data_IF_501813439254
#
_entry.id   IF_501813439254
#
_cell.length_a   1.000
_cell.length_b   1.000
_cell.length_c   1.000
_cell.angle_alpha   90.00
_cell.angle_beta   90.00
_cell.angle_gamma   90.00
#
_symmetry.space_group_name_H-M   'P 1'
#
loop_
_entity.id
_entity.type
_entity.pdbx_description
1 polymer ?
#
# COMPACT_ATOMS: atom_id res chain seq x y z
N UNK A 1 -18.52 52.77 -46.65
CA UNK A 1 -17.21 52.27 -47.12
C UNK A 1 -15.42 52.47 -46.27
N UNK A 2 -15.18 51.47 -45.45
CA UNK A 2 -14.09 50.77 -44.64
C UNK A 2 -13.75 49.32 -44.74
N UNK A 3 -12.40 49.27 -45.43
CA UNK A 3 -11.92 48.16 -46.46
C UNK A 3 -11.71 47.51 -44.84
N UNK A 4 -11.99 45.92 -44.68
CA UNK A 4 -11.51 44.74 -44.69
C UNK A 4 -10.08 44.87 -44.65
N UNK A 5 -9.32 44.16 -43.97
CA UNK A 5 -7.58 43.26 -44.62
C UNK A 5 -6.92 42.68 -43.53
N UNK A 6 -6.99 41.49 -44.04
CA UNK A 6 -7.16 40.20 -42.96
C UNK A 6 -5.71 39.99 -43.47
N UNK A 7 -5.12 39.16 -42.18
CA UNK A 7 -3.66 38.51 -42.48
C UNK A 7 -2.51 39.14 -42.00
N UNK A 8 -1.68 38.91 -41.27
CA UNK A 8 -0.38 37.70 -41.24
C UNK A 8 -0.26 37.05 -40.12
N UNK A 9 0.11 35.66 -39.75
CA UNK A 9 0.39 35.34 -38.43
C UNK A 9 2.38 35.32 -38.67
N UNK A 10 2.91 35.43 -37.47
CA UNK A 10 4.32 35.23 -37.35
C UNK A 10 5.00 33.60 -36.58
N UNK A 11 4.43 32.44 -37.14
CA UNK A 11 4.71 31.32 -36.67
C UNK A 11 6.27 31.10 -36.62
N UNK A 12 6.58 30.22 -35.46
CA UNK A 12 8.05 29.32 -34.97
C UNK A 12 9.13 29.95 -34.41
N UNK A 13 9.14 30.04 -33.22
CA UNK A 13 10.36 29.47 -32.05
C UNK A 13 10.06 29.42 -30.93
N UNK A 14 10.69 28.30 -30.00
CA UNK A 14 11.57 27.37 -30.43
C UNK A 14 11.05 25.90 -29.90
N UNK A 15 11.76 25.44 -30.19
CA UNK A 15 11.22 24.05 -29.43
C UNK A 15 12.41 23.91 -28.43
N UNK A 16 11.30 23.13 -27.16
CA UNK A 16 11.96 22.65 -25.70
C UNK A 16 11.78 21.45 -26.06
N UNK A 17 12.36 20.46 -26.44
CA UNK A 17 13.19 19.46 -26.41
C UNK A 17 13.85 18.73 -25.15
N UNK A 18 13.20 17.50 -24.66
CA UNK A 18 14.11 16.98 -23.61
C UNK A 18 14.76 17.40 -22.22
N UNK A 19 13.73 16.77 -20.90
CA UNK A 19 14.40 16.03 -20.21
C UNK A 19 13.22 15.89 -19.09
N UNK A 20 13.06 15.23 -18.75
CA UNK A 20 12.27 14.37 -17.56
C UNK A 20 12.56 12.41 -17.83
N UNK A 21 13.20 12.33 -18.25
CA UNK A 21 13.68 10.88 -18.00
C UNK A 21 14.02 10.70 -16.64
N UNK A 22 13.32 10.26 -16.07
CA UNK A 22 13.47 9.40 -14.44
C UNK A 22 12.21 9.29 -14.17
N UNK A 23 10.92 8.48 -14.60
CA UNK A 23 10.15 7.80 -13.99
C UNK A 23 11.13 6.32 -13.19
N UNK A 24 11.21 6.22 -12.22
CA UNK A 24 11.41 5.00 -11.45
C UNK A 24 10.82 3.85 -12.07
N UNK A 25 11.26 3.14 -12.84
CA UNK A 25 10.72 1.79 -13.71
C UNK A 25 11.05 1.09 -12.38
N UNK A 26 9.69 0.32 -12.23
CA UNK A 26 9.56 -1.24 -11.96
C UNK A 26 10.23 -1.12 -10.64
N UNK A 27 9.04 -0.85 -9.17
CA UNK A 27 9.09 -2.36 -8.39
C UNK A 27 7.86 -3.45 -9.11
N UNK A 28 8.51 -3.84 -10.40
CA UNK A 28 8.06 -4.93 -10.69
C UNK A 28 8.66 -6.34 -9.59
N UNK A 29 8.00 -6.71 -8.55
CA UNK A 29 8.24 -7.95 -7.82
C UNK A 29 8.41 -9.03 -9.18
N UNK A 30 9.24 -9.34 -9.69
CA UNK A 30 9.85 -10.36 -10.38
C UNK A 30 9.72 -11.32 -9.34
N UNK A 31 8.58 -12.00 -9.33
CA UNK A 31 8.36 -13.33 -8.61
C UNK A 31 9.70 -14.08 -9.51
N UNK A 32 10.97 -14.24 -8.92
CA UNK A 32 11.96 -15.26 -9.23
C UNK A 32 11.11 -16.43 -8.81
N UNK A 33 10.94 -17.12 -9.43
CA UNK A 33 10.71 -18.85 -9.40
C UNK A 33 12.52 -19.18 -9.65
N UNK A 34 12.94 -18.78 -7.90
CA UNK A 34 14.18 -19.67 -7.47
C UNK A 34 14.11 -21.33 -8.05
N UNK A 35 14.74 -21.51 -9.34
CA UNK A 35 15.40 -22.73 -9.84
C UNK A 35 16.13 -22.85 -8.66
N UNK A 36 15.73 -23.73 -7.90
CA UNK A 36 17.22 -24.67 -6.99
C UNK A 36 18.20 -25.32 -7.62
N UNK A 37 19.78 -24.54 -7.81
CA UNK A 37 20.64 -25.10 -7.82
C UNK A 37 21.56 -24.05 -7.28
N UNK A 38 21.87 -24.03 -6.13
CA UNK A 38 23.40 -23.55 -5.69
C UNK A 38 23.71 -24.13 -4.49
N UNK A 39 24.48 -24.98 -4.71
CA UNK A 39 25.33 -25.31 -3.23
C UNK A 39 26.01 -24.44 -2.73
N UNK A 40 25.54 -23.70 -1.79
CA UNK A 40 26.30 -22.77 -0.94
C UNK A 40 26.25 -22.66 0.60
N UNK A 41 27.21 -22.34 1.51
CA UNK A 41 28.00 -22.67 2.66
C UNK A 41 26.59 -22.06 3.42
N UNK A 42 26.30 -23.15 4.47
CA UNK A 42 25.71 -22.70 5.47
C UNK A 42 25.89 -21.41 6.88
N UNK A 43 25.81 -20.13 6.06
CA UNK A 43 25.65 -18.96 6.63
C UNK A 43 24.07 -18.89 7.04
N UNK A 44 23.57 -18.75 8.50
CA UNK A 44 22.55 -19.25 9.15
C UNK A 44 21.81 -17.41 9.19
N UNK A 45 20.67 -17.31 7.99
CA UNK A 45 20.20 -16.37 7.49
C UNK A 45 19.69 -16.04 9.09
N UNK A 46 20.27 -14.49 9.89
CA UNK A 46 20.08 -13.92 10.65
C UNK A 46 18.85 -13.17 10.85
N UNK A 47 17.86 -13.54 11.76
CA UNK A 47 16.18 -13.83 11.83
C UNK A 47 16.38 -12.30 12.06
N UNK A 48 15.27 -11.41 11.52
CA UNK A 48 14.77 -10.13 10.93
C UNK A 48 15.09 -10.08 12.81
N UNK A 49 15.86 -8.57 13.16
CA UNK A 49 15.77 -8.16 14.59
C UNK A 49 14.11 -7.80 15.08
N UNK A 50 13.81 -8.09 16.00
CA UNK A 50 12.81 -7.95 16.69
C UNK A 50 12.31 -6.52 17.16
N UNK A 51 13.78 -5.91 17.60
CA UNK A 51 13.47 -4.65 18.33
C UNK A 51 13.13 -3.87 17.82
N UNK A 52 13.68 -3.75 15.77
CA UNK A 52 12.95 -2.92 15.28
C UNK A 52 11.53 -2.40 15.57
N UNK A 53 10.46 -3.68 15.84
CA UNK A 53 9.09 -3.21 15.67
C UNK A 53 8.65 -2.44 16.99
N UNK A 54 8.43 -0.56 16.54
CA UNK A 54 8.13 -0.24 17.69
C UNK A 54 6.81 1.04 17.06
N UNK A 55 6.35 1.30 18.28
CA UNK A 55 5.12 2.19 17.50
C UNK A 55 5.49 3.14 16.59
N UNK A 56 7.03 3.96 16.15
CA UNK A 56 7.32 4.46 15.20
C UNK A 56 7.29 3.59 14.38
N UNK A 57 7.90 2.68 13.87
CA UNK A 57 8.03 1.74 12.96
C UNK A 57 6.73 1.50 12.20
N UNK A 58 5.54 1.25 13.19
CA UNK A 58 4.56 0.97 12.57
C UNK A 58 2.97 2.28 11.93
N UNK A 59 4.09 3.33 12.85
CA UNK A 59 2.93 4.71 12.12
C UNK A 59 4.61 4.97 10.75
N UNK A 60 5.66 4.65 10.63
CA UNK A 60 6.43 4.73 9.45
C UNK A 60 5.41 4.08 8.42
N UNK A 61 5.22 2.47 8.48
CA UNK A 61 4.90 1.99 7.47
C UNK A 61 3.58 1.69 7.12
N UNK A 62 2.69 2.53 7.90
CA UNK A 62 1.16 2.05 7.63
C UNK A 62 0.81 3.26 6.40
N UNK A 63 1.46 4.21 6.55
CA UNK A 63 1.30 5.24 4.63
C UNK A 63 1.56 3.81 3.40
N UNK A 64 2.52 2.55 3.92
CA UNK A 64 2.79 2.02 2.74
C UNK A 64 2.04 0.54 2.72
N UNK A 65 1.11 0.16 3.93
CA UNK A 65 -0.30 -0.19 3.66
C UNK A 65 -1.17 0.08 3.09
N UNK A 66 -1.36 1.62 3.04
CA UNK A 66 -2.11 2.42 2.91
C UNK A 66 -2.12 2.04 0.82
N UNK A 67 -0.67 2.68 0.76
CA UNK A 67 0.14 2.51 -0.91
C UNK A 67 -0.56 1.26 -1.31
N UNK A 68 -0.42 -0.51 -0.12
CA UNK A 68 -0.69 -1.46 -1.28
C UNK A 68 -2.30 -1.39 -1.16
N UNK A 69 -2.83 -1.18 -0.54
CA UNK A 69 -4.12 -1.09 -0.53
C UNK A 69 -5.07 -0.32 -1.88
N UNK A 70 -4.11 0.72 -2.20
CA UNK A 70 -4.06 1.54 -3.62
C UNK A 70 -4.04 0.61 -4.82
N UNK A 71 -2.93 -0.31 -5.11
CA UNK A 71 -2.45 -1.06 -5.87
C UNK A 71 -3.79 -2.07 -5.74
N UNK A 72 -4.37 -2.98 -5.01
CA UNK A 72 -5.41 -3.55 -5.04
C UNK A 72 -6.95 -2.95 -5.59
N UNK A 73 -6.61 -1.62 -5.16
CA UNK A 73 -7.94 -0.97 -5.63
C UNK A 73 -7.37 -0.44 -7.38
N UNK A 74 -6.57 -0.59 -7.93
CA UNK A 74 -5.99 -0.16 -9.39
C UNK A 74 -6.19 -1.11 -10.50
N UNK A 75 -6.35 -2.63 -9.68
CA UNK A 75 -5.84 -3.70 -10.08
C UNK A 75 -4.45 -4.16 -10.58
N UNK A 76 -3.60 -3.17 -10.31
CA UNK A 76 -2.12 -3.31 -10.49
C UNK A 76 -0.95 -4.66 -9.73
N UNK A 77 -2.15 -4.79 -8.88
CA UNK A 77 -1.58 -5.64 -8.12
C UNK A 77 -3.01 -6.91 -7.17
N UNK A 78 -2.13 -8.35 -7.24
CA UNK A 78 -3.19 -9.31 -6.85
C UNK A 78 -2.89 -9.41 -5.46
N UNK A 79 -3.83 -9.28 -4.20
CA UNK A 79 -3.77 -9.79 -2.67
C UNK A 79 -3.37 -11.11 -3.30
N UNK A 80 -2.55 -11.47 -1.72
CA UNK A 80 -2.41 -13.11 -1.35
C UNK A 80 -3.64 -13.45 -1.22
N UNK A 81 -3.60 -15.12 -1.81
CA UNK A 81 -4.94 -15.85 -1.53
C UNK A 81 -4.93 -16.25 -0.17
N UNK A 82 -6.53 -16.70 0.96
CA UNK A 82 -6.25 -17.01 1.76
C UNK A 82 -5.23 -18.69 2.38
N UNK A 83 -4.84 -19.16 1.18
CA UNK A 83 -4.17 -20.30 1.27
C UNK A 83 -2.74 -19.64 1.59
N UNK A 84 -2.22 -18.64 0.93
CA UNK A 84 -0.92 -17.98 1.54
C UNK A 84 -0.74 -17.20 2.16
N UNK A 85 -1.91 -16.61 2.72
CA UNK A 85 -1.67 -15.83 4.00
C UNK A 85 -1.59 -16.98 5.03
N UNK A 86 -2.58 -18.13 5.21
CA UNK A 86 -2.39 -19.39 6.24
C UNK A 86 -0.86 -19.73 6.23
N UNK A 87 -0.60 -20.36 5.12
CA UNK A 87 0.56 -20.24 5.12
C UNK A 87 2.33 -19.57 5.68
N UNK A 88 1.87 -18.25 5.61
CA UNK A 88 2.90 -16.93 5.40
C UNK A 88 3.21 -16.68 6.98
N UNK A 89 1.50 -16.80 7.77
CA UNK A 89 1.33 -15.80 9.03
C UNK A 89 1.23 -16.59 9.91
N UNK A 90 0.30 -18.38 9.51
CA UNK A 90 0.33 -19.26 10.31
C UNK A 90 -1.39 -19.04 10.65
N UNK A 91 -2.16 -19.88 11.13
CA UNK A 91 -3.93 -20.46 11.29
C UNK A 91 -4.18 -19.01 12.33
N UNK A 92 -3.45 -18.90 13.20
CA UNK A 92 -4.02 -18.09 14.69
C UNK A 92 -3.73 -16.59 14.20
N UNK A 93 -2.78 -15.75 13.44
CA UNK A 93 -2.64 -14.97 13.00
C UNK A 93 -3.44 -14.61 12.29
N UNK A 94 -3.84 -15.15 11.09
CA UNK A 94 -4.88 -14.84 10.10
C UNK A 94 -6.42 -14.85 10.79
N UNK A 95 -6.57 -16.03 11.89
CA UNK A 95 -7.36 -15.60 12.13
C UNK A 95 -7.52 -14.16 12.85
N UNK A 96 -7.07 -14.08 14.10
CA UNK A 96 -6.83 -12.73 14.73
C UNK A 96 -6.60 -11.61 13.65
N UNK A 97 -6.22 -11.46 12.24
CA UNK A 97 -6.00 -10.57 11.80
C UNK A 97 -8.11 -10.51 11.06
N UNK A 98 -8.90 -11.45 10.74
CA UNK A 98 -9.78 -11.27 10.19
C UNK A 98 -10.75 -10.52 11.37
N UNK A 99 -10.46 -10.88 12.90
CA UNK A 99 -11.29 -10.21 14.33
C UNK A 99 -10.89 -8.62 14.07
N UNK A 100 -9.70 -8.69 14.09
CA UNK A 100 -9.11 -6.94 13.29
C UNK A 100 -9.64 -6.27 12.10
N UNK A 101 -9.66 -7.01 11.09
CA UNK A 101 -10.50 -6.41 10.28
C UNK A 101 -12.19 -6.09 10.02
N UNK A 102 -12.85 -7.33 11.06
CA UNK A 102 -13.99 -6.99 11.57
C UNK A 102 -14.16 -5.89 12.42
N UNK A 103 -13.70 -5.61 13.20
CA UNK A 103 -13.36 -4.67 14.06
C UNK A 103 -13.28 -3.40 13.75
N UNK A 104 -12.52 -3.03 12.66
CA UNK A 104 -11.92 -1.49 11.64
C UNK A 104 -12.75 -1.53 10.94
N UNK A 105 -13.87 -2.48 10.39
CA UNK A 105 -14.98 -1.94 10.22
C UNK A 105 -16.21 -1.71 10.79
N UNK A 106 -16.77 -1.94 12.15
CA UNK A 106 -17.28 -1.62 13.07
C UNK A 106 -17.08 -0.30 13.09
N UNK A 107 -15.92 0.31 13.86
CA UNK A 107 -15.11 1.42 13.83
C UNK A 107 -15.61 2.46 12.06
N UNK A 108 -15.21 1.94 11.28
CA UNK A 108 -15.16 2.80 10.15
C UNK A 108 -16.74 2.97 9.52
N UNK A 109 -17.76 2.03 9.87
CA UNK A 109 -19.01 2.27 9.78
C UNK A 109 -19.98 2.47 10.95
N UNK A 110 -19.69 2.81 11.82
CA UNK A 110 -20.27 3.12 13.31
C UNK A 110 -20.80 4.60 13.40
N UNK A 111 -21.52 4.84 14.63
CA UNK A 111 -22.34 6.23 14.34
C UNK A 111 -21.69 7.19 14.09
N UNK A 112 -20.03 7.11 14.28
CA UNK A 112 -19.44 8.96 13.85
C UNK A 112 -18.57 8.45 12.87
N UNK A 113 -18.95 6.79 11.91
CA UNK A 113 -17.85 6.58 10.96
C UNK A 113 -18.07 6.87 9.74
N UNK A 114 -17.12 7.81 8.66
CA UNK A 114 -17.38 7.73 7.31
C UNK A 114 -17.21 6.75 6.21
N UNK A 115 -16.87 5.96 6.74
CA UNK A 115 -16.47 4.60 5.94
C UNK A 115 -15.12 4.52 5.33
N UNK A 116 -14.06 5.44 6.28
CA UNK A 116 -12.90 5.39 5.73
C UNK A 116 -12.03 5.05 6.65
N UNK A 117 -10.30 4.91 6.62
CA UNK A 117 -9.49 4.71 7.82
C UNK A 117 -8.61 5.94 8.33
N UNK A 118 -9.49 6.56 9.02
CA UNK A 118 -8.73 8.14 8.92
C UNK A 118 -8.59 9.07 10.47
N UNK A 119 -9.11 7.53 11.45
CA UNK A 119 -9.95 7.86 12.43
C UNK A 119 -8.48 7.02 13.27
N UNK A 120 -7.95 7.11 14.48
CA UNK A 120 -7.07 6.63 15.64
C UNK A 120 -8.00 5.06 15.46
N UNK A 121 -9.16 5.08 15.87
CA UNK A 121 -9.85 3.62 16.13
C UNK A 121 -10.04 3.27 15.05
N UNK A 122 -9.48 2.99 14.42
CA UNK A 122 -10.23 2.48 12.40
C UNK A 122 -8.05 2.33 12.31
N UNK A 123 -7.23 2.72 12.22
CA UNK A 123 -5.78 2.87 12.27
C UNK A 123 -5.15 1.93 13.38
N UNK A 124 -5.05 1.98 14.62
CA UNK A 124 -4.63 1.60 14.97
C UNK A 124 -4.71 0.03 15.37
N UNK A 125 -5.70 -0.38 15.84
CA UNK A 125 -5.76 -1.34 15.34
C UNK A 125 -4.74 -2.30 14.17
N UNK A 126 -4.81 -1.75 13.14
CA UNK A 126 -4.15 -2.22 11.52
C UNK A 126 -2.53 -2.22 11.96
N UNK A 127 -2.51 -0.99 12.75
CA UNK A 127 -0.86 -0.78 12.99
C UNK A 127 -0.17 -2.20 14.15
N UNK A 128 -1.51 -1.76 15.13
CA UNK A 128 -1.04 -3.45 16.28
C UNK A 128 -0.88 -4.84 15.64
N UNK A 129 -1.39 -4.79 14.49
CA UNK A 129 -1.94 -5.74 13.57
C UNK A 129 -0.37 -6.17 12.95
N UNK A 130 0.27 -5.26 12.35
CA UNK A 130 1.62 -4.99 11.81
C UNK A 130 2.08 -5.78 12.98
N UNK A 131 2.81 -5.15 13.89
CA UNK A 131 3.52 -5.20 15.04
C UNK A 131 3.32 -6.70 15.18
N UNK A 132 2.35 -7.20 15.30
CA UNK A 132 1.95 -8.83 16.02
C UNK A 132 2.66 -9.85 15.20
N UNK A 133 2.34 -9.45 13.68
CA UNK A 133 3.10 -10.11 12.46
C UNK A 133 4.54 -10.06 12.45
N UNK A 134 5.07 -8.94 12.34
CA UNK A 134 6.22 -9.08 12.95
C UNK A 134 6.56 -9.64 13.78
N UNK A 135 6.25 -9.48 15.25
CA UNK A 135 6.87 -10.34 16.28
C UNK A 135 6.62 -11.84 16.25
N UNK A 136 6.23 -12.50 15.39
CA UNK A 136 5.58 -13.64 15.50
C UNK A 136 5.89 -14.61 14.07
N UNK A 137 6.90 -13.70 13.10
CA UNK A 137 6.89 -14.17 11.89
C UNK A 137 8.34 -13.74 11.84
N UNK A 138 9.11 -14.88 10.48
CA UNK A 138 10.15 -13.96 10.19
C UNK A 138 10.02 -13.14 8.93
N UNK A 139 8.98 -12.96 8.88
CA UNK A 139 8.80 -11.99 7.33
C UNK A 139 9.49 -10.52 7.98
N UNK A 140 9.78 -10.23 7.10
CA UNK A 140 10.60 -8.67 6.30
C UNK A 140 9.68 -7.37 6.34
N UNK A 141 9.37 -6.03 6.35
CA UNK A 141 8.87 -5.24 6.70
C UNK A 141 7.96 -5.48 5.09
N UNK A 142 8.71 -5.09 4.10
CA UNK A 142 7.30 -5.06 2.91
C UNK A 142 6.62 -6.56 3.09
N UNK A 143 7.02 -7.64 3.25
CA UNK A 143 6.04 -8.67 3.15
C UNK A 143 4.89 -8.44 4.34
N UNK A 144 5.64 -8.18 5.83
CA UNK A 144 4.34 -7.97 6.95
C UNK A 144 3.37 -6.32 6.23
N UNK A 145 3.76 -5.96 5.71
CA UNK A 145 2.83 -4.90 5.16
C UNK A 145 2.13 -5.57 3.96
N UNK A 146 2.66 -6.20 2.74
CA UNK A 146 1.95 -7.00 2.22
C UNK A 146 0.84 -7.95 2.74
N UNK A 147 1.05 -8.63 3.51
CA UNK A 147 -0.08 -9.72 4.33
C UNK A 147 -0.97 -9.05 4.79
N UNK A 148 -0.66 -8.01 5.57
CA UNK A 148 -1.72 -7.24 6.21
C UNK A 148 -2.58 -6.54 4.87
N UNK A 149 -2.11 -5.80 4.34
CA UNK A 149 -3.17 -5.21 3.09
C UNK A 149 -4.22 -6.49 2.02
N UNK A 150 -3.00 -7.37 2.49
CA UNK A 150 -3.52 -8.24 1.20
C UNK A 150 -5.09 -9.02 2.16
N UNK A 151 -4.78 -9.57 3.94
CA UNK A 151 -5.74 -9.69 4.14
C UNK A 151 -6.77 -8.65 4.31
N UNK A 152 -6.53 -7.52 4.65
CA UNK A 152 -7.20 -6.47 4.75
C UNK A 152 -8.23 -6.42 3.80
N UNK A 153 -8.13 -6.44 2.51
CA UNK A 153 -8.93 -6.41 1.14
C UNK A 153 -9.64 -7.56 1.07
N UNK A 154 -9.21 -9.27 1.52
CA UNK A 154 -9.55 -10.09 0.97
C UNK A 154 -10.85 -9.93 2.22
N UNK A 155 -10.78 -9.43 3.52
CA UNK A 155 -12.01 -9.42 4.66
C UNK A 155 -13.01 -8.29 4.74
N UNK A 156 -12.38 -6.97 4.16
CA UNK A 156 -13.32 -5.43 3.93
C UNK A 156 -13.55 -4.97 2.40
N UNK A 157 -13.65 -5.90 1.08
CA UNK A 157 -13.54 -5.19 0.02
C UNK A 157 -15.17 -4.77 -0.07
N UNK A 158 -16.27 -5.50 0.13
CA UNK A 158 -17.44 -5.76 -0.34
C UNK A 158 -18.32 -5.04 1.00
N UNK A 159 -17.76 -4.88 2.51
CA UNK A 159 -17.97 -4.08 3.69
C UNK A 159 -17.54 -2.78 4.01
N UNK A 160 -16.45 -2.23 3.09
CA UNK A 160 -16.12 -0.90 3.06
C UNK A 160 -15.81 -0.47 1.65
N UNK A 161 -16.94 -0.08 1.28
CA UNK A 161 -16.71 -0.01 -0.61
C UNK A 161 -16.75 1.30 -0.21
N UNK A 162 -16.88 2.92 -0.15
CA UNK A 162 -16.62 3.98 0.43
C UNK A 162 -15.03 3.96 0.41
N UNK A 163 -14.34 2.90 1.07
CA UNK A 163 -12.73 2.60 1.25
C UNK A 163 -12.00 2.51 -0.07
N UNK A 164 -12.90 1.08 -0.28
CA UNK A 164 -12.63 0.39 -2.01
C UNK A 164 -12.76 1.58 -3.27
N UNK A 165 -13.54 2.30 -3.10
CA UNK A 165 -14.48 2.53 -4.06
C UNK A 165 -13.40 3.77 -5.01
N UNK A 166 -12.11 4.15 -4.64
CA UNK A 166 -11.36 4.97 -4.97
C UNK A 166 -11.39 6.71 -5.10
N UNK A 167 -12.92 7.09 -4.69
CA UNK A 167 -12.72 8.55 -5.09
C UNK A 167 -12.29 9.17 -3.83
N UNK A 168 -11.66 8.84 -3.11
CA UNK A 168 -11.49 9.66 -2.24
C UNK A 168 -9.23 9.85 -2.38
N UNK A 169 -8.89 8.67 -2.81
CA UNK A 169 -7.60 8.58 -2.93
C UNK A 169 -6.67 9.67 -3.57
N UNK A 170 -7.49 10.55 -4.58
CA UNK A 170 -6.68 11.87 -5.34
C UNK A 170 -6.47 12.89 -4.14
N UNK A 171 -7.68 12.74 -2.94
CA UNK A 171 -7.02 13.22 -1.53
C UNK A 171 -6.21 12.89 -0.97
N UNK A 172 -5.68 11.36 -1.07
CA UNK A 172 -4.70 11.45 0.01
C UNK A 172 -2.96 11.30 -0.69
N UNK A 173 -3.41 11.28 -2.17
CA UNK A 173 -2.09 11.57 -2.91
C UNK A 173 -1.92 12.99 -2.90
N UNK A 174 -2.93 13.94 -2.79
CA UNK A 174 -2.95 15.35 -2.82
C UNK A 174 -2.09 15.58 -1.42
N UNK A 175 -2.41 14.77 -0.46
CA UNK A 175 -2.06 15.88 0.68
C UNK A 175 -0.28 14.77 1.22
N UNK A 176 0.01 13.88 0.56
CA UNK A 176 0.92 13.30 0.98
C UNK A 176 2.85 13.59 0.32
N UNK A 177 2.04 14.37 -0.81
CA UNK A 177 2.93 15.09 -1.95
C UNK A 177 3.19 16.27 -1.61
N UNK A 178 2.40 17.14 -0.41
CA UNK A 178 2.71 17.96 0.12
C UNK A 178 3.72 17.83 1.48
N UNK A 179 3.55 17.10 2.19
CA UNK A 179 4.12 16.22 3.13
C UNK A 179 5.84 16.27 2.90
N UNK A 180 6.06 15.85 1.66
CA UNK A 180 7.31 15.77 1.32
C UNK A 180 8.50 17.03 0.65
N UNK A 181 7.66 18.06 0.77
CA UNK A 181 7.70 18.90 0.22
C UNK A 181 8.39 20.14 1.54
N UNK A 182 8.34 19.78 2.39
CA UNK A 182 8.95 20.50 3.70
C UNK A 182 9.83 19.95 4.45
#
# INVERSE_FOLDING_TARGET
>A
NRLHNVLYQMSHIGGFFLLLSLFPIAYSVCLHDSDEDTSDDGAPTALPDKARLTVQWSEHRFPEFLLQCCYFMTDHAIPLKSKELVKRIGKDLYQNGISVCNQVVEFANGVHGNGLLESSDTRDPIKEFMLTVGGNTPLDDPWIVLVTASLFKLQTKDILPRFWSGSQWKWFQSRNIKRKKK
#
